data_IF_658984763599
#
_entry.id   IF_658984763599
#
_cell.length_a   1.000
_cell.length_b   1.000
_cell.length_c   1.000
_cell.angle_alpha   90.00
_cell.angle_beta   90.00
_cell.angle_gamma   90.00
#
_symmetry.space_group_name_H-M   'P 1'
#
loop_
_entity.id
_entity.type
_entity.pdbx_description
1 polymer ?
#
# COMPACT_ATOMS: atom_id res chain seq x y z
N UNK A 1 -21.57 -11.45 0.33
CA UNK A 1 -20.72 -10.50 -0.79
C UNK A 1 -20.89 -10.61 -2.02
N UNK A 2 -21.52 -10.16 -2.84
CA UNK A 2 -21.39 -10.27 -4.11
C UNK A 2 -19.88 -11.32 -4.93
N UNK A 3 -19.58 -11.79 -5.21
CA UNK A 3 -18.31 -12.33 -5.64
C UNK A 3 -17.84 -11.30 -6.75
N UNK A 4 -16.61 -10.64 -6.36
CA UNK A 4 -15.92 -9.53 -7.56
C UNK A 4 -16.19 -10.13 -8.39
N UNK A 5 -16.60 -9.40 -9.97
CA UNK A 5 -16.84 -9.75 -11.40
C UNK A 5 -15.58 -9.15 -11.30
N UNK A 6 -15.16 -9.72 -12.83
CA UNK A 6 -13.84 -9.41 -13.32
C UNK A 6 -13.85 -7.93 -13.80
N UNK A 7 -14.92 -7.25 -14.31
CA UNK A 7 -14.66 -5.79 -13.98
C UNK A 7 -14.29 -5.01 -13.38
N UNK A 8 -15.27 -5.52 -12.05
CA UNK A 8 -14.74 -4.75 -10.50
C UNK A 8 -13.38 -5.05 -10.29
N UNK A 9 -12.59 -5.93 -10.60
CA UNK A 9 -11.06 -6.31 -10.43
C UNK A 9 -10.82 -5.68 -11.42
N UNK A 10 -10.91 -5.14 -12.73
CA UNK A 10 -9.55 -4.34 -13.36
C UNK A 10 -10.39 -3.24 -13.06
N UNK A 11 -11.47 -2.54 -12.84
CA UNK A 11 -11.41 -1.23 -11.85
C UNK A 11 -10.31 -1.13 -11.12
N UNK A 12 -10.80 -1.93 -9.65
CA UNK A 12 -10.05 -1.76 -8.72
C UNK A 12 -8.79 -1.96 -8.96
N UNK A 13 -8.19 -3.12 -10.07
CA UNK A 13 -6.36 -2.88 -10.07
C UNK A 13 -5.71 -1.31 -10.71
N UNK A 14 -6.57 -1.07 -11.84
CA UNK A 14 -6.58 0.19 -12.40
C UNK A 14 -6.25 1.23 -11.05
N UNK A 15 -7.17 1.72 -10.05
CA UNK A 15 -7.18 2.57 -9.29
C UNK A 15 -6.06 2.48 -8.57
N UNK A 16 -5.93 0.97 -8.10
CA UNK A 16 -4.99 0.50 -6.93
C UNK A 16 -3.48 0.81 -6.96
N UNK A 17 -3.29 0.52 -8.54
CA UNK A 17 -1.96 0.40 -9.11
C UNK A 17 -1.33 2.07 -9.56
N UNK A 18 -2.85 3.12 -10.28
CA UNK A 18 -2.11 4.31 -10.21
C UNK A 18 -1.81 4.71 -8.88
N UNK A 19 -2.89 4.76 -7.77
CA UNK A 19 -2.90 5.35 -6.36
C UNK A 19 -1.31 4.83 -5.58
N UNK A 20 -0.72 3.18 -5.73
CA UNK A 20 -0.10 3.17 -5.57
C UNK A 20 1.43 3.70 -6.03
N UNK A 21 1.69 4.10 -7.46
CA UNK A 21 2.28 4.88 -8.26
C UNK A 21 2.75 6.57 -7.03
N UNK A 22 1.26 6.67 -7.39
CA UNK A 22 1.03 8.28 -6.77
C UNK A 22 1.25 8.66 -5.62
N UNK A 23 0.72 7.65 -4.78
CA UNK A 23 -0.01 7.84 -3.13
C UNK A 23 0.44 6.66 -2.20
N UNK A 24 1.78 6.15 -3.18
CA UNK A 24 2.04 4.67 -2.45
C UNK A 24 2.65 4.98 -0.77
N UNK A 25 3.32 6.17 -1.00
CA UNK A 25 3.74 6.65 0.56
C UNK A 25 2.58 6.65 2.03
N UNK A 26 1.18 6.70 1.34
CA UNK A 26 -0.16 7.14 2.15
C UNK A 26 -0.62 5.87 2.30
N UNK A 27 0.08 4.22 1.52
CA UNK A 27 -0.92 3.46 2.09
C UNK A 27 -2.67 3.31 1.15
N UNK A 28 -2.75 4.56 0.61
CA UNK A 28 -3.95 4.64 -0.08
C UNK A 28 -4.69 3.54 -1.08
N UNK A 29 -3.97 3.09 -1.90
CA UNK A 29 -4.04 1.40 -2.76
C UNK A 29 -4.52 0.70 -1.75
N UNK A 30 -3.94 0.50 -0.55
CA UNK A 30 -4.59 -0.77 -0.19
C UNK A 30 -5.85 -0.91 0.48
N UNK A 31 -6.93 0.47 0.56
CA UNK A 31 -7.83 0.86 1.01
C UNK A 31 -8.93 0.27 0.07
N UNK A 32 -8.38 0.74 -1.75
CA UNK A 32 -8.84 0.02 -2.44
C UNK A 32 -9.78 -1.32 -2.52
N UNK A 33 -8.69 -2.25 -1.97
CA UNK A 33 -8.56 -3.66 -2.05
C UNK A 33 -9.13 -3.97 -0.70
N UNK A 34 -9.57 -3.31 0.09
CA UNK A 34 -10.17 -3.51 1.80
C UNK A 34 -8.97 -3.66 2.65
N UNK A 35 -8.19 -3.61 2.16
CA UNK A 35 -6.86 -4.44 3.36
C UNK A 35 -6.57 -2.96 3.92
N UNK A 36 -7.84 -2.73 5.25
CA UNK A 36 -8.13 -1.09 5.62
C UNK A 36 -6.65 -1.63 7.50
N UNK A 37 -6.34 -2.94 7.88
CA UNK A 37 -5.22 -3.07 8.26
C UNK A 37 -3.99 -2.30 7.95
N UNK A 38 -3.79 -2.74 6.82
CA UNK A 38 -2.05 -2.43 6.21
C UNK A 38 -1.87 -1.14 5.70
N UNK A 39 -3.22 -0.59 4.77
CA UNK A 39 -3.69 1.08 4.69
C UNK A 39 -3.59 1.73 5.81
N UNK A 40 -4.06 1.41 6.97
CA UNK A 40 -3.63 2.28 8.52
C UNK A 40 -2.43 1.79 9.17
N UNK A 41 -1.64 1.01 8.84
CA UNK A 41 -0.26 0.88 9.16
C UNK A 41 0.66 1.56 7.97
N UNK A 42 0.21 1.33 7.14
CA UNK A 42 0.76 2.72 6.07
C UNK A 42 1.09 3.93 6.15
N UNK A 43 -0.34 4.66 6.67
CA UNK A 43 -0.59 5.97 6.85
C UNK A 43 -0.32 6.39 8.07
N UNK A 44 -0.36 5.15 9.29
CA UNK A 44 -0.02 5.84 10.83
C UNK A 44 1.67 6.04 11.00
N UNK A 45 2.18 5.22 9.87
CA UNK A 45 4.06 5.58 9.85
C UNK A 45 4.24 6.44 9.43
N UNK A 46 3.39 6.82 7.89
CA UNK A 46 3.85 7.61 7.05
C UNK A 46 3.70 9.08 7.98
N UNK A 47 2.43 9.32 8.64
CA UNK A 47 1.85 10.93 9.33
C UNK A 47 3.22 10.76 10.93
N UNK A 48 2.82 9.75 11.17
CA UNK A 48 3.62 9.54 12.41
C UNK A 48 5.23 9.94 12.67
N UNK A 49 5.54 9.13 11.71
CA UNK A 49 7.14 9.06 11.46
C UNK A 49 7.88 10.19 11.63
N UNK A 50 7.30 11.42 10.74
CA UNK A 50 7.98 12.79 11.13
C UNK A 50 7.40 13.44 11.83
N UNK A 51 6.07 13.40 12.59
CA UNK A 51 6.09 13.80 13.96
C UNK A 51 6.86 13.67 15.36
N UNK A 52 7.17 12.67 15.09
CA UNK A 52 7.81 11.75 16.48
C UNK A 52 9.25 12.13 16.26
N UNK A 53 9.57 11.99 14.85
CA UNK A 53 11.00 12.19 14.59
C UNK A 53 11.71 13.60 14.70
N UNK A 54 10.69 14.58 14.68
CA UNK A 54 10.84 15.72 14.84
C UNK A 54 10.62 16.37 16.30
N UNK A 55 9.92 15.60 16.82
CA UNK A 55 9.79 16.27 18.37
C UNK A 55 9.64 15.51 19.62
N UNK A 56 10.31 14.28 19.47
CA UNK A 56 9.89 13.37 20.13
C UNK A 56 11.02 12.40 21.07
N UNK A 57 12.17 11.77 20.05
CA UNK A 57 12.87 10.86 20.83
C UNK A 57 14.78 10.57 20.20
N UNK A 58 15.46 11.77 21.09
CA UNK A 58 16.44 11.75 21.00
C UNK A 58 16.66 10.31 21.84
N UNK A 59 18.03 9.75 20.71
CA UNK A 59 19.10 8.68 21.60
C UNK A 59 19.03 7.30 21.06
N UNK A 60 17.95 6.28 20.71
CA UNK A 60 18.31 4.89 20.60
C UNK A 60 17.84 4.40 19.25
N UNK A 61 17.06 4.66 18.44
CA UNK A 61 16.26 4.43 17.13
C UNK A 61 16.64 5.84 15.72
N UNK A 62 17.40 6.66 16.06
CA UNK A 62 17.67 7.18 14.72
C UNK A 62 17.73 6.66 13.26
N UNK A 63 18.43 5.49 13.32
CA UNK A 63 19.55 4.92 12.04
C UNK A 63 18.07 3.95 11.36
N UNK A 64 17.17 3.59 11.84
CA UNK A 64 16.02 2.50 11.31
C UNK A 64 15.27 3.57 10.83
N UNK A 65 14.70 4.88 11.42
CA UNK A 65 13.17 5.51 11.14
C UNK A 65 13.54 6.65 10.02
N UNK A 66 15.04 7.05 10.04
CA UNK A 66 15.09 8.01 8.34
C UNK A 66 14.57 7.06 6.98
N UNK A 67 15.09 5.98 7.30
CA UNK A 67 14.58 5.23 5.68
C UNK A 67 13.59 4.51 5.95
N UNK A 68 12.60 4.60 6.53
CA UNK A 68 11.28 3.83 6.77
C UNK A 68 10.06 4.63 5.85
N UNK A 69 10.29 6.12 5.08
CA UNK A 69 9.25 6.72 4.15
C UNK A 69 9.72 6.35 3.35
N UNK A 70 11.30 5.85 2.76
CA UNK A 70 11.72 5.60 1.44
C UNK A 70 11.28 4.12 1.50
N UNK A 71 11.07 3.53 2.26
CA UNK A 71 10.94 1.96 2.53
C UNK A 71 9.76 2.08 1.60
N UNK A 72 8.87 2.61 2.54
CA UNK A 72 7.40 2.73 2.05
C UNK A 72 7.15 3.57 1.04
N UNK A 73 7.56 4.21 0.32
CA UNK A 73 7.59 4.82 -0.74
C UNK A 73 7.88 3.63 -1.94
N UNK A 74 8.92 2.85 -1.60
CA UNK A 74 9.61 1.78 -2.67
C UNK A 74 8.76 0.78 -2.53
N UNK A 75 8.47 0.39 -1.68
CA UNK A 75 6.77 -0.88 -1.35
C UNK A 75 5.42 -0.51 -2.00
N UNK A 76 4.80 0.86 -1.60
CA UNK A 76 3.63 1.54 -2.73
C UNK A 76 4.17 1.41 -4.65
N UNK A 77 5.23 2.15 -4.73
CA UNK A 77 5.75 2.29 -6.18
C UNK A 77 5.31 0.62 -6.70
N UNK A 78 6.50 -0.03 -6.45
CA UNK A 78 6.47 -1.22 -6.57
C UNK A 78 5.26 -2.87 -6.91
N UNK A 79 4.53 -2.09 -5.86
CA UNK A 79 2.97 -2.83 -5.81
C UNK A 79 2.38 -1.98 -7.17
N UNK A 80 2.32 -1.07 -7.18
CA UNK A 80 1.56 -0.40 -7.97
C UNK A 80 2.05 -0.49 -9.59
N UNK A 81 3.35 -0.65 -9.98
CA UNK A 81 3.31 -1.38 -10.99
C UNK A 81 3.68 -2.96 -10.85
N UNK A 82 3.32 -3.81 -9.65
CA UNK A 82 3.12 -4.82 -9.71
C UNK A 82 1.49 -5.07 -10.11
N UNK A 83 0.88 -4.41 -9.89
CA UNK A 83 -0.78 -4.28 -9.90
C UNK A 83 -1.35 -3.67 -11.42
N UNK A 84 -0.53 -2.98 -12.11
CA UNK A 84 -0.61 -2.84 -13.41
C UNK A 84 -0.25 -4.02 -14.64
N UNK A 85 0.52 -4.17 -14.13
CA UNK A 85 1.74 -5.36 -15.04
C UNK A 85 1.10 -6.56 -15.08
N UNK A 86 -0.03 -6.77 -14.13
CA UNK A 86 -0.52 -8.15 -13.37
C UNK A 86 -2.06 -8.04 -14.64
N UNK A 87 -2.53 -9.93 -14.86
CA UNK A 87 -3.66 -9.36 -15.88
C UNK A 87 -4.78 -9.97 -14.55
N UNK A 88 -6.05 -9.51 -15.32
CA UNK A 88 -7.03 -8.87 -14.42
C UNK A 88 -7.80 -10.37 -13.54
N UNK A 89 -7.12 -11.31 -14.10
CA UNK A 89 -7.78 -13.00 -13.04
C UNK A 89 -6.61 -13.01 -12.48
N UNK A 90 -5.29 -13.05 -12.55
CA UNK A 90 -4.36 -13.43 -11.31
C UNK A 90 -4.24 -12.54 -10.54
N UNK A 91 -4.89 -10.83 -10.82
CA UNK A 91 -5.04 -9.95 -10.11
C UNK A 91 -6.29 -10.90 -9.05
N UNK A 92 -7.59 -10.42 -9.41
CA UNK A 92 -8.63 -10.99 -8.71
C UNK A 92 -8.27 -12.14 -7.92
N UNK A 93 -7.84 -13.10 -8.06
CA UNK A 93 -7.41 -14.41 -7.49
C UNK A 93 -6.46 -14.26 -6.10
N UNK A 94 -5.41 -12.96 -6.73
CA UNK A 94 -4.62 -12.88 -5.32
C UNK A 94 -4.80 -12.02 -4.50
N UNK A 95 -5.28 -10.97 -5.03
CA UNK A 95 -5.49 -9.43 -4.08
C UNK A 95 -6.79 -9.43 -3.49
N UNK A 96 -7.86 -10.21 -4.36
CA UNK A 96 -9.58 -9.71 -3.83
C UNK A 96 -10.21 -10.57 -3.63
N UNK A 97 -9.69 -12.12 -4.07
CA UNK A 97 -9.96 -13.70 -3.35
C UNK A 97 -8.75 -14.31 -2.56
N UNK A 98 -7.69 -14.33 -2.58
CA UNK A 98 -6.57 -14.45 -2.26
C UNK A 98 -6.04 -13.80 -0.80
N UNK A 99 -6.58 -12.26 -0.93
CA UNK A 99 -6.44 -11.15 0.42
C UNK A 99 -4.80 -11.14 0.81
N UNK A 100 -3.90 -11.25 -0.49
CA UNK A 100 -2.35 -10.97 0.04
C UNK A 100 -2.32 -9.51 -0.01
N UNK A 101 -1.73 -9.91 1.48
CA UNK A 101 -1.68 -8.14 1.79
C UNK A 101 -0.37 -7.77 1.77
N UNK A 102 1.30 -7.80 0.77
CA UNK A 102 1.87 -7.50 0.66
C UNK A 102 2.08 -8.12 -0.74
N UNK A 103 3.35 -7.48 -1.48
CA UNK A 103 3.87 -8.05 -2.62
C UNK A 103 3.52 -9.27 -3.55
#
# INVERSE_FOLDING_TARGET
MAEPTLQDAQSKKMVAGILGILLGTFGIHKFILGYTNEGLVMLLVSVLCPVIGTVGACLVIPLVLWIAPVVIWGIGLAEGIIYLTKSDEEFLNTYLLGKKGWF
#
